data_IF_935882582655
#
_entry.id   IF_935882582655
#
_cell.length_a   1.000
_cell.length_b   1.000
_cell.length_c   1.000
_cell.angle_alpha   90.00
_cell.angle_beta   90.00
_cell.angle_gamma   90.00
#
_symmetry.space_group_name_H-M   'P 1'
#
loop_
_entity.id
_entity.type
_entity.pdbx_description
1 polymer ?
#
# COMPACT_ATOMS: atom_id res chain seq x y z
N UNK A 1 -5.51 -22.42 -6.57
CA UNK A 1 -6.45 -21.21 -6.54
C UNK A 1 -5.45 -20.30 -6.47
N UNK A 2 -5.82 -18.87 -7.26
CA UNK A 2 -4.95 -18.12 -7.32
C UNK A 2 -4.19 -17.33 -6.05
N UNK A 3 -5.03 -17.05 -4.96
CA UNK A 3 -4.38 -16.61 -4.23
C UNK A 3 -2.77 -17.62 -3.59
N UNK A 4 -3.10 -18.72 -3.42
CA UNK A 4 -2.11 -19.85 -3.18
C UNK A 4 -0.98 -19.46 -4.48
N UNK A 5 -0.78 -19.29 -5.10
CA UNK A 5 -0.34 -19.00 -6.47
C UNK A 5 0.51 -17.26 -6.45
N UNK A 6 0.17 -16.59 -6.18
CA UNK A 6 0.40 -15.25 -5.91
C UNK A 6 1.03 -15.02 -4.79
N UNK A 7 0.86 -15.97 -3.80
CA UNK A 7 1.51 -16.04 -2.30
C UNK A 7 2.95 -16.81 -2.09
N UNK A 8 3.03 -17.73 -2.93
CA UNK A 8 3.84 -18.50 -3.19
C UNK A 8 5.40 -17.92 -3.90
N UNK A 9 4.70 -16.98 -4.67
CA UNK A 9 5.96 -16.36 -5.63
C UNK A 9 5.93 -14.88 -5.38
N UNK A 10 5.22 -14.37 -4.21
CA UNK A 10 5.44 -12.95 -3.83
C UNK A 10 6.09 -13.16 -2.10
N UNK A 11 6.58 -14.63 -1.49
CA UNK A 11 6.55 -14.92 0.01
C UNK A 11 8.30 -14.07 0.60
N UNK A 12 8.83 -13.98 -0.21
CA UNK A 12 9.86 -13.43 -0.06
C UNK A 12 9.92 -12.23 -0.20
N UNK A 13 9.54 -11.36 -1.14
CA UNK A 13 9.15 -9.90 -1.12
C UNK A 13 8.57 -9.30 -0.18
N UNK A 14 7.26 -9.75 0.73
CA UNK A 14 6.24 -9.49 1.60
C UNK A 14 7.27 -9.40 2.97
N UNK A 15 8.04 -10.62 3.25
CA UNK A 15 8.66 -11.18 4.05
C UNK A 15 10.01 -9.97 4.29
N UNK A 16 10.40 -9.70 3.15
CA UNK A 16 11.64 -8.39 3.26
C UNK A 16 10.93 -7.09 3.60
N UNK A 17 9.42 -6.74 3.03
CA UNK A 17 9.51 -5.92 2.70
C UNK A 17 8.60 -5.59 4.84
N UNK A 18 8.09 -6.38 5.36
CA UNK A 18 7.50 -6.42 6.78
C UNK A 18 8.79 -6.19 7.56
N UNK A 19 9.78 -7.01 7.21
CA UNK A 19 10.63 -7.00 8.29
C UNK A 19 11.44 -5.17 8.00
N UNK A 20 11.57 -4.69 6.65
CA UNK A 20 12.18 -3.33 6.80
C UNK A 20 10.81 -2.69 7.53
N UNK A 21 9.46 -2.27 7.28
CA UNK A 21 8.78 -1.88 7.71
C UNK A 21 8.63 -1.72 9.47
N UNK A 22 8.84 -3.01 9.67
CA UNK A 22 8.83 -3.35 11.23
C UNK A 22 10.05 -2.63 12.21
N UNK A 23 11.20 -2.98 11.63
CA UNK A 23 12.33 -2.38 11.90
C UNK A 23 12.20 -0.70 11.61
N UNK A 24 11.27 0.03 11.29
CA UNK A 24 11.07 1.41 11.06
C UNK A 24 10.01 1.92 11.91
N UNK A 25 8.72 1.31 12.20
CA UNK A 25 7.91 1.47 13.03
C UNK A 25 7.54 1.06 13.96
N UNK A 26 7.88 -0.13 14.63
CA UNK A 26 8.58 -0.78 16.27
C UNK A 26 9.02 -0.17 16.53
N UNK A 27 9.94 0.78 16.45
CA UNK A 27 10.92 1.41 17.67
C UNK A 27 10.28 1.99 18.62
N UNK A 28 11.19 1.91 20.15
CA UNK A 28 10.12 2.73 21.41
C UNK A 28 10.40 4.14 21.22
N UNK A 29 11.42 4.77 20.39
CA UNK A 29 11.85 6.03 20.45
C UNK A 29 11.31 6.51 18.72
N UNK A 30 10.34 6.23 18.13
CA UNK A 30 10.04 6.37 16.69
C UNK A 30 9.67 8.14 16.75
N UNK A 31 9.98 9.11 15.76
CA UNK A 31 10.02 10.12 15.79
C UNK A 31 9.41 10.48 14.81
N UNK A 32 8.40 11.64 14.70
CA UNK A 32 7.59 12.15 14.04
C UNK A 32 8.07 12.65 12.61
N UNK A 33 9.84 12.63 12.33
CA UNK A 33 10.02 13.20 11.16
C UNK A 33 10.27 11.72 10.48
N UNK A 34 10.67 10.61 11.19
CA UNK A 34 10.81 9.29 10.61
C UNK A 34 9.85 8.78 10.03
N UNK A 35 8.53 8.93 10.80
CA UNK A 35 7.21 8.65 10.24
C UNK A 35 6.60 9.41 8.70
N UNK A 36 7.18 10.65 8.78
CA UNK A 36 6.95 11.49 8.00
C UNK A 36 7.82 10.78 6.69
N UNK A 37 9.01 10.86 6.66
CA UNK A 37 9.25 10.59 5.51
C UNK A 37 8.91 8.98 5.34
N UNK A 38 8.52 7.88 5.81
CA UNK A 38 7.89 6.98 5.40
C UNK A 38 6.47 7.17 5.07
N UNK A 39 5.66 7.91 5.18
CA UNK A 39 4.36 8.42 4.74
C UNK A 39 4.82 8.95 3.14
N UNK A 40 5.73 9.60 3.01
CA UNK A 40 6.71 10.75 1.76
C UNK A 40 6.89 8.91 0.60
N UNK A 41 7.50 7.75 1.31
CA UNK A 41 7.86 7.06 0.86
C UNK A 41 6.69 6.18 0.59
N UNK A 42 5.48 6.14 1.01
CA UNK A 42 3.82 5.22 0.61
C UNK A 42 3.31 5.85 -0.19
N UNK A 43 3.64 7.86 -0.18
CA UNK A 43 2.65 8.17 -1.10
C UNK A 43 3.24 8.30 -2.66
N UNK A 44 4.49 8.61 -2.38
CA UNK A 44 5.57 8.37 -4.07
C UNK A 44 5.16 7.23 -4.42
N UNK A 45 4.81 5.52 -3.99
CA UNK A 45 4.53 4.54 -4.36
C UNK A 45 2.94 4.37 -4.61
N UNK A 46 2.69 4.92 -3.76
CA UNK A 46 1.18 4.39 -3.95
C UNK A 46 0.37 5.46 -5.43
N UNK A 47 0.91 6.97 -5.69
CA UNK A 47 0.82 7.33 -6.48
C UNK A 47 1.36 6.85 -8.15
N UNK A 48 2.42 6.45 -7.76
CA UNK A 48 2.85 5.39 -9.25
C UNK A 48 1.86 4.14 -9.69
N UNK A 49 1.24 3.70 -8.50
CA UNK A 49 0.88 1.84 -8.43
C UNK A 49 -0.90 2.53 -8.66
N UNK A 50 -1.29 3.32 -8.26
CA UNK A 50 -2.69 3.87 -8.57
C UNK A 50 -2.72 4.26 -9.81
N UNK A 51 -1.93 5.12 -10.54
CA UNK A 51 -1.72 5.97 -11.97
C UNK A 51 -1.72 4.78 -12.75
N UNK A 52 -0.71 3.67 -12.88
CA UNK A 52 -0.38 2.75 -13.42
C UNK A 52 -1.76 1.68 -13.61
N UNK A 53 -2.03 1.38 -12.52
CA UNK A 53 -3.29 -0.04 -12.43
C UNK A 53 -4.36 0.87 -13.04
N UNK A 54 -4.74 1.71 -12.78
CA UNK A 54 -6.16 2.60 -13.20
C UNK A 54 -5.92 3.41 -14.28
N UNK A 55 -5.00 2.81 -15.01
CA UNK A 55 -5.32 3.38 -16.91
C UNK A 55 -6.13 1.99 -16.81
N UNK A 56 -6.51 0.91 -16.64
CA UNK A 56 -7.73 -0.17 -17.02
C UNK A 56 -9.03 0.35 -16.27
N UNK A 57 -9.44 0.36 -16.98
CA UNK A 57 -11.25 1.27 -17.15
C UNK A 57 -11.83 0.07 -15.76
N UNK A 58 -11.73 -0.72 -15.72
CA UNK A 58 -12.62 -1.42 -14.54
C UNK A 58 -11.95 -1.39 -13.31
N UNK A 59 -10.08 -1.16 -12.97
CA UNK A 59 -9.66 -0.72 -11.85
C UNK A 59 -9.79 0.59 -11.83
N UNK A 60 -9.62 1.11 -12.69
CA UNK A 60 -10.38 2.86 -12.20
C UNK A 60 -11.10 2.78 -11.38
N UNK A 61 -12.35 2.29 -12.01
CA UNK A 61 -13.45 2.30 -11.32
C UNK A 61 -13.15 1.29 -9.62
N UNK A 62 -12.88 0.44 -9.63
CA UNK A 62 -12.12 -0.13 -8.18
C UNK A 62 -11.67 0.95 -7.48
N UNK A 63 -11.00 1.64 -8.03
CA UNK A 63 -9.83 2.83 -7.25
C UNK A 63 -10.77 4.20 -6.59
N UNK A 64 -12.33 4.18 -7.19
CA UNK A 64 -12.77 5.35 -6.38
C UNK A 64 -12.91 5.04 -5.02
N UNK A 65 -13.41 3.89 -4.32
CA UNK A 65 -13.55 3.45 -3.39
C UNK A 65 -12.37 2.67 -2.59
N UNK A 66 -11.26 2.65 -3.46
CA UNK A 66 -10.13 2.06 -2.80
C UNK A 66 -8.94 3.09 -2.97
N UNK A 67 -9.34 3.93 -3.97
CA UNK A 67 -7.40 4.87 -3.17
C UNK A 67 -7.31 4.89 -2.21
N UNK A 68 -5.84 5.13 -1.73
CA UNK A 68 -5.10 5.49 0.00
C UNK A 68 -4.74 6.88 -0.51
N UNK A 69 -4.32 7.47 -2.00
CA UNK A 69 -3.87 9.03 -2.23
C UNK A 69 -4.02 9.38 -1.17
N UNK A 70 -5.20 9.76 -1.25
CA UNK A 70 -6.21 11.24 0.06
C UNK A 70 -6.04 10.57 1.51
N UNK A 71 -5.93 9.32 1.78
CA UNK A 71 -5.46 9.32 3.36
C UNK A 71 -4.00 9.30 4.06
N UNK A 72 -3.20 9.12 2.54
CA UNK A 72 -1.76 9.58 2.80
C UNK A 72 -1.19 11.02 2.82
N UNK A 73 -2.21 12.14 2.22
CA UNK A 73 -1.71 13.12 1.65
C UNK A 73 -2.47 13.89 3.05
N UNK A 74 -3.17 13.57 3.64
CA UNK A 74 -3.84 13.80 4.90
C UNK A 74 -3.24 13.61 6.14
N UNK A 75 -2.68 12.58 6.01
CA UNK A 75 -1.83 12.56 7.24
C UNK A 75 -0.05 13.21 6.98
N UNK A 76 0.25 12.90 5.74
CA UNK A 76 1.44 13.68 5.57
C UNK A 76 1.16 15.67 5.94
N UNK A 77 0.53 15.91 5.35
CA UNK A 77 -0.36 17.48 5.93
C UNK A 77 -0.49 17.66 7.35
N UNK A 78 -0.85 16.84 7.96
CA UNK A 78 -1.22 16.61 9.39
C UNK A 78 0.31 16.71 10.75
N UNK A 79 1.30 15.93 9.58
CA UNK A 79 2.33 15.11 10.26
C UNK A 79 3.27 16.80 9.97
N UNK A 80 2.96 16.94 8.67
CA UNK A 80 4.08 18.23 8.55
C UNK A 80 3.93 19.52 9.18
N UNK A 81 2.68 19.69 9.84
CA UNK A 81 2.26 20.83 10.74
C UNK A 81 2.65 20.96 11.79
N UNK A 82 2.94 19.83 12.20
CA UNK A 82 3.61 19.86 13.69
C UNK A 82 5.50 19.34 13.58
N UNK A 83 5.80 19.60 12.59
CA UNK A 83 7.66 19.60 12.21
C UNK A 83 8.35 21.07 12.62
N UNK A 84 9.52 21.03 13.23
CA UNK A 84 9.58 22.45 13.07
C UNK A 84 10.78 22.61 11.93
N UNK A 85 11.24 21.57 11.38
CA UNK A 85 11.92 21.70 10.19
C UNK A 85 11.52 20.55 9.29
N UNK A 86 11.65 20.92 7.86
CA UNK A 86 10.59 19.73 7.10
C UNK A 86 11.52 19.48 5.83
N UNK A 87 11.89 18.46 5.41
CA UNK A 87 12.49 18.11 4.14
C UNK A 87 11.54 17.80 3.66
N UNK A 88 10.58 18.34 2.33
CA UNK A 88 9.69 18.06 1.62
C UNK A 88 10.08 17.58 0.23
N UNK A 89 11.44 16.71 -0.03
CA UNK A 89 11.76 16.19 -1.03
C UNK A 89 12.03 14.58 -0.47
N UNK A 90 11.34 14.32 -1.66
CA UNK A 90 11.61 12.55 -1.77
C UNK A 90 11.48 12.75 -3.27
N UNK A 91 12.04 11.50 -3.94
CA UNK A 91 11.82 11.70 -5.17
C UNK A 91 10.67 10.80 -5.62
N UNK A 92 10.35 11.65 -6.57
CA UNK A 92 8.84 11.05 -7.57
C UNK A 92 9.20 9.63 -7.78
N UNK A 93 8.11 8.53 -7.55
CA UNK A 93 8.19 7.37 -8.32
C UNK A 93 7.66 7.34 -9.58
N UNK A 94 8.18 6.55 -10.30
CA UNK A 94 7.09 6.04 -11.67
C UNK A 94 7.21 5.14 -11.94
N UNK A 95 5.98 4.23 -12.45
CA UNK A 95 5.91 3.37 -12.85
C UNK A 95 5.27 3.46 -14.01
N UNK A 96 5.45 2.52 -15.03
CA UNK A 96 4.65 2.70 -16.66
C UNK A 96 2.71 2.30 -16.53
N UNK A 97 2.12 3.01 -17.10
CA UNK A 97 1.25 2.32 -17.31
C UNK A 97 0.81 1.27 -17.58
N UNK A 98 0.21 0.59 -17.47
CA UNK A 98 -0.34 -0.71 -17.89
C UNK A 98 -1.92 -0.70 -18.50
N UNK A 99 -2.27 -1.41 -19.27
CA UNK A 99 -3.63 -1.49 -20.28
C UNK A 99 -4.08 -3.42 -19.65
N UNK A 100 -3.32 -3.73 -19.12
CA UNK A 100 -3.60 -4.94 -18.66
C UNK A 100 -4.14 -4.92 -17.08
N UNK A 101 -5.72 -5.83 -17.72
CA UNK A 101 -6.47 -6.13 -16.09
C UNK A 101 -5.51 -6.72 -15.34
N UNK A 102 -5.09 -8.06 -15.80
CA UNK A 102 -4.49 -9.20 -15.17
C UNK A 102 -3.02 -8.39 -14.20
N UNK A 103 -2.50 -7.91 -14.63
CA UNK A 103 -1.51 -7.24 -14.39
C UNK A 103 -1.90 -5.71 -13.38
N UNK A 104 -2.72 -5.57 -13.12
CA UNK A 104 -3.67 -4.61 -12.61
C UNK A 104 -4.04 -5.14 -11.26
N UNK A 105 -4.70 -6.23 -11.79
CA UNK A 105 -5.42 -7.49 -10.51
C UNK A 105 -4.30 -7.22 -9.62
N UNK A 106 -2.94 -7.76 -9.94
CA UNK A 106 -1.81 -8.05 -9.16
C UNK A 106 -1.54 -7.08 -8.03
N UNK A 107 -1.22 -5.52 -9.16
CA UNK A 107 -0.73 -4.49 -8.15
C UNK A 107 -2.12 -4.53 -7.02
N UNK A 108 -2.88 -4.20 -7.43
CA UNK A 108 -4.49 -3.98 -6.58
C UNK A 108 -4.36 -5.23 -5.36
N UNK A 109 -3.75 -6.33 -5.56
CA UNK A 109 -3.27 -7.20 -4.40
C UNK A 109 -2.57 -7.12 -3.21
N UNK A 110 -1.68 -5.76 -3.90
CA UNK A 110 -0.84 -5.86 -2.93
C UNK A 110 -1.28 -4.68 -1.93
N UNK A 111 -2.05 -3.88 -2.55
CA UNK A 111 -2.10 -2.59 -2.18
C UNK A 111 -3.36 -2.78 -1.22
N UNK A 112 -4.33 -3.67 -1.61
CA UNK A 112 -5.44 -3.78 -0.63
C UNK A 112 -5.30 -4.72 0.61
N UNK A 113 -4.18 -6.35 0.23
CA UNK A 113 -3.49 -6.88 1.10
C UNK A 113 -2.80 -5.92 2.35
N UNK A 114 -2.37 -5.06 1.68
CA UNK A 114 -1.45 -4.04 3.05
C UNK A 114 -2.07 -3.76 4.17
N UNK A 115 -3.18 -3.44 3.56
CA UNK A 115 -4.45 -2.66 4.73
C UNK A 115 -4.68 -3.94 5.65
N UNK A 116 -4.67 -5.13 5.89
CA UNK A 116 -5.21 -6.04 6.96
C UNK A 116 -4.12 -5.73 7.75
N UNK A 117 -2.33 -5.90 7.28
CA UNK A 117 -1.88 -5.41 8.57
C UNK A 117 -2.29 -4.34 9.22
N UNK A 118 -2.40 -3.45 9.01
CA UNK A 118 -2.68 -1.59 9.53
C UNK A 118 -3.39 -1.87 10.54
N UNK A 119 -4.13 -2.95 11.30
CA UNK A 119 -4.56 -2.59 12.42
C UNK A 119 -3.39 -2.66 13.68
N UNK A 120 -2.37 -3.43 13.43
CA UNK A 120 -1.39 -3.49 14.35
C UNK A 120 -0.47 -2.76 14.73
N UNK A 121 -0.42 -1.98 13.24
CA UNK A 121 0.62 -0.57 13.26
C UNK A 121 0.06 0.30 14.19
N UNK A 122 -1.42 0.59 13.71
CA UNK A 122 -2.76 1.21 14.57
C UNK A 122 -2.22 1.03 16.14
N UNK A 123 -2.19 0.10 16.36
CA UNK A 123 -2.74 0.18 17.57
C UNK A 123 -0.66 0.03 18.26
N UNK A 124 -0.08 0.05 17.41
CA UNK A 124 1.38 0.85 17.99
C UNK A 124 1.70 1.53 18.37
N UNK A 125 1.34 2.89 16.80
CA UNK A 125 1.78 4.17 16.87
C UNK A 125 0.49 5.15 17.84
N UNK A 126 -0.46 4.54 18.23
CA UNK A 126 -1.33 5.38 19.31
C UNK A 126 -0.57 5.67 20.93
N UNK A 127 0.57 4.24 20.94
CA UNK A 127 1.35 5.01 22.00
C UNK A 127 2.05 6.03 21.61
N UNK A 128 2.46 7.14 21.15
CA UNK A 128 3.56 8.54 21.00
C UNK A 128 2.12 9.19 20.85
N UNK A 129 2.71 10.07 21.73
CA UNK A 129 1.46 11.00 22.19
C UNK A 129 1.60 12.29 20.71
N UNK A 130 2.38 12.33 20.17
CA UNK A 130 2.44 12.86 18.96
C UNK A 130 1.35 12.47 17.68
N UNK A 131 1.16 10.76 17.96
CA UNK A 131 -0.09 10.26 17.09
C UNK A 131 -1.29 10.90 17.46
N UNK A 132 -2.45 11.18 16.75
CA UNK A 132 -3.71 11.55 16.72
C UNK A 132 -4.48 10.24 15.49
N UNK A 133 -4.89 9.34 16.00
CA UNK A 133 -5.91 8.28 15.15
C UNK A 133 -6.46 9.17 13.98
N UNK A 134 -6.73 10.23 14.06
CA UNK A 134 -8.18 10.52 13.05
C UNK A 134 -7.25 11.52 12.23
N UNK A 135 -5.90 11.67 12.65
CA UNK A 135 -5.36 12.75 12.02
C UNK A 135 -3.94 12.63 11.70
N UNK A 136 -3.29 11.33 12.19
CA UNK A 136 -2.21 10.61 11.14
C UNK A 136 -2.23 9.22 10.86
N UNK A 137 -2.94 8.51 11.21
CA UNK A 137 -3.49 7.23 10.60
C UNK A 137 -3.89 6.54 9.80
N UNK A 138 -4.88 8.21 8.64
CA UNK A 138 -5.94 7.28 7.66
C UNK A 138 -5.61 6.53 6.93
N UNK A 139 -3.83 6.62 6.73
CA UNK A 139 -3.65 5.15 5.88
C UNK A 139 -3.38 4.39 6.64
N UNK A 140 -2.86 4.15 7.01
CA UNK A 140 -2.65 2.61 8.42
C UNK A 140 -3.87 2.66 8.78
N UNK A 141 -4.95 3.05 8.94
CA UNK A 141 -6.42 3.22 9.41
C UNK A 141 -7.29 2.93 8.39
N UNK A 142 -6.78 2.64 7.24
CA UNK A 142 -7.87 2.17 5.86
C UNK A 142 -8.67 1.02 6.14
N UNK A 143 -10.19 1.67 5.51
CA UNK A 143 -11.46 0.93 6.10
C UNK A 143 -12.02 0.88 7.55
N UNK A 144 -10.70 0.94 8.87
CA UNK A 144 -11.29 0.96 9.95
C UNK A 144 -11.67 -0.76 10.04
N UNK A 145 -12.89 -0.94 10.32
CA UNK A 145 -13.19 -1.85 10.57
C UNK A 145 -13.32 -2.68 9.94
N UNK A 146 -13.75 -2.40 8.71
CA UNK A 146 -14.68 -3.00 7.28
C UNK A 146 -13.33 -3.28 6.19
N UNK A 147 -11.80 -3.39 6.74
CA UNK A 147 -11.09 -3.91 6.11
C UNK A 147 -11.19 -5.47 5.56
N UNK A 148 -11.74 -6.10 6.46
CA UNK A 148 -11.80 -7.99 6.31
C UNK A 148 -13.07 -7.54 4.90
N UNK A 149 -14.23 -6.88 5.01
CA UNK A 149 -14.79 -7.08 4.34
C UNK A 149 -14.34 -6.83 3.09
N UNK A 150 -14.09 -5.68 2.71
CA UNK A 150 -12.86 -4.85 1.67
C UNK A 150 -12.09 -5.81 0.98
N UNK A 151 -11.16 -6.32 1.53
CA UNK A 151 -10.32 -7.21 1.41
C UNK A 151 -11.06 -8.38 0.75
N UNK A 152 -12.22 -9.48 1.22
CA UNK A 152 -13.04 -10.55 0.64
C UNK A 152 -13.49 -9.99 -0.51
N UNK A 153 -14.78 -8.44 -0.46
CA UNK A 153 -14.78 -8.18 -1.94
C UNK A 153 -14.31 -8.01 -3.03
N UNK A 154 -12.60 -7.68 -2.58
CA UNK A 154 -11.71 -7.41 -4.10
C UNK A 154 -10.97 -9.09 -4.23
N UNK A 155 -11.23 -9.62 -3.47
CA UNK A 155 -10.44 -11.38 -3.76
C UNK A 155 -11.46 -12.04 -4.80
N UNK A 156 -12.89 -11.64 -4.35
CA UNK A 156 -13.65 -11.92 -4.95
C UNK A 156 -13.73 -11.88 -6.84
N UNK A 157 -13.47 -10.35 -6.86
CA UNK A 157 -13.13 -9.96 -8.37
C UNK A 157 -11.84 -10.40 -8.74
N UNK A 158 -11.07 -10.79 -8.01
CA UNK A 158 -9.56 -11.23 -8.35
C UNK A 158 -10.35 -12.88 -9.03
N UNK A 159 -10.42 -13.31 -7.97
CA UNK A 159 -10.75 -15.01 -8.29
C UNK A 159 -11.50 -15.82 -9.45
N UNK A 160 -12.90 -14.52 -9.77
CA UNK A 160 -13.58 -14.84 -10.41
C UNK A 160 -12.56 -14.21 -12.16
N UNK A 161 -11.72 -12.95 -11.77
CA UNK A 161 -11.27 -12.79 -13.62
C UNK A 161 -10.29 -14.06 -13.38
N UNK A 162 -9.35 -14.48 -12.23
CA UNK A 162 -8.46 -15.76 -12.66
C UNK A 162 -9.27 -16.88 -13.18
N UNK A 163 -10.56 -17.14 -12.95
CA UNK A 163 -10.96 -18.62 -13.30
C UNK A 163 -11.47 -18.26 -14.71
N UNK A 164 -11.58 -17.28 -15.08
CA UNK A 164 -12.64 -16.94 -16.17
C UNK A 164 -11.33 -16.86 -17.12
N UNK A 165 -10.17 -16.40 -17.07
CA UNK A 165 -8.96 -15.79 -17.47
C UNK A 165 -7.43 -16.91 -17.12
N UNK A 166 -7.26 -18.10 -16.86
CA UNK A 166 -6.40 -19.06 -16.46
C UNK A 166 -4.73 -19.06 -16.94
N UNK A 167 -5.16 -18.42 -17.86
CA UNK A 167 -3.91 -18.00 -18.88
C UNK A 167 -3.27 -16.91 -18.29
N UNK A 168 -3.73 -16.21 -17.42
CA UNK A 168 -3.26 -14.48 -17.44
C UNK A 168 -2.88 -14.59 -15.42
N UNK A 169 -3.10 -16.17 -14.89
CA UNK A 169 -2.24 -15.82 -13.49
C UNK A 169 -1.22 -15.75 -13.53
N UNK A 170 -0.09 -16.21 -14.30
CA UNK A 170 1.19 -15.56 -14.47
C UNK A 170 1.43 -13.83 -14.37
N UNK A 171 0.59 -13.23 -15.09
CA UNK A 171 0.54 -11.79 -15.39
C UNK A 171 0.46 -11.28 -14.01
N UNK A 172 -0.73 -11.58 -13.46
CA UNK A 172 -1.26 -11.50 -12.00
C UNK A 172 0.05 -11.26 -11.11
N UNK A 173 0.53 -12.73 -11.11
CA UNK A 173 1.87 -12.66 -10.22
C UNK A 173 2.75 -12.01 -10.45
N UNK A 174 3.06 -11.58 -11.95
CA UNK A 174 3.83 -10.36 -12.61
C UNK A 174 3.52 -9.15 -11.98
N UNK A 175 2.42 -8.76 -11.77
CA UNK A 175 1.89 -7.54 -10.97
C UNK A 175 1.78 -7.39 -9.34
N UNK A 176 1.44 -8.36 -9.07
CA UNK A 176 1.96 -8.08 -7.68
C UNK A 176 3.59 -8.48 -6.90
N UNK A 177 4.30 -8.68 -8.06
CA UNK A 177 5.93 -8.59 -7.77
C UNK A 177 6.17 -7.13 -8.43
N UNK A 178 5.78 -6.68 -9.31
CA UNK A 178 5.94 -5.27 -9.23
C UNK A 178 5.57 -4.19 -8.07
N UNK A 179 4.22 -4.54 -7.59
CA UNK A 179 3.80 -3.64 -6.51
C UNK A 179 4.69 -3.61 -5.30
N UNK A 180 5.41 -5.36 -4.86
CA UNK A 180 5.51 -5.04 -3.68
C UNK A 180 7.38 -4.28 -3.88
N UNK A 181 8.14 -4.75 -5.08
CA UNK A 181 9.48 -4.41 -5.61
C UNK A 181 9.27 -3.07 -5.40
N UNK A 182 8.31 -1.88 -5.98
CA UNK A 182 8.18 -0.52 -5.94
C UNK A 182 7.58 -0.04 -4.93
N UNK A 183 6.84 -0.62 -3.85
CA UNK A 183 6.80 -0.21 -2.26
C UNK A 183 8.31 -0.59 -1.94
N UNK A 184 9.18 -1.59 -2.08
CA UNK A 184 10.07 -2.22 -0.74
C UNK A 184 11.44 -0.96 -1.52
N UNK A 185 11.52 -0.61 -2.74
CA UNK A 185 12.54 0.41 -3.30
C UNK A 185 11.94 2.33 -2.73
N UNK A 186 10.88 2.17 -2.62
CA UNK A 186 10.67 3.46 -1.94
C UNK A 186 10.65 3.69 -0.24
N UNK A 187 10.09 2.56 -0.18
CA UNK A 187 10.65 2.35 1.52
C UNK A 187 11.99 2.41 1.99
N UNK A 188 13.47 1.88 1.17
CA UNK A 188 14.23 1.47 1.45
C UNK A 188 15.52 2.86 0.94
N UNK A 189 14.82 4.21 0.73
CA UNK A 189 14.99 5.14 0.40
C UNK A 189 14.81 6.32 1.58
N UNK A 190 14.29 5.65 2.55
CA UNK A 190 14.36 6.26 3.66
C UNK A 190 14.86 5.59 5.11
#
# INVERSE_FOLDING_TARGET
MILQHIRSHTADLHKSLEMKLSAKLFTPDLKPSVYYDLLKAFCSAYRALERAAGNVPMIANLLVERSKISLLEQDLQHIKNRLETVNDDFPASTLPKTDSEALSLGMMYVMEGATLGGKQIVNYLERFAWIELENSLNFFNSYGDDRGKMWKEFIEVLEKYAESNPSERDTIVKGAYQAFSHIDKAITRV
#
